data_IF_225909221461
#
_entry.id   IF_225909221461
#
_cell.length_a   1.000
_cell.length_b   1.000
_cell.length_c   1.000
_cell.angle_alpha   90.00
_cell.angle_beta   90.00
_cell.angle_gamma   90.00
#
_symmetry.space_group_name_H-M   'P 1'
#
loop_
_entity.id
_entity.type
_entity.pdbx_description
1 polymer ?
#
# COMPACT_ATOMS: atom_id res chain seq x y z
N UNK A 1 2.13 -0.80 1.46
CA UNK A 1 3.08 -0.40 -0.24
C UNK A 1 4.20 0.63 -0.55
N UNK A 2 4.69 1.01 1.26
CA UNK A 2 5.71 1.50 1.00
C UNK A 2 7.15 1.12 0.08
N UNK A 3 7.45 -0.24 0.44
CA UNK A 3 8.03 -0.80 -0.10
C UNK A 3 8.18 -0.82 -1.65
N UNK A 4 6.76 -1.11 -2.39
CA UNK A 4 6.89 -0.21 -3.60
C UNK A 4 7.10 0.88 -4.20
N UNK A 5 6.68 1.89 -3.27
CA UNK A 5 6.70 3.41 -3.58
C UNK A 5 7.90 3.98 -3.12
N UNK A 6 8.63 3.21 -2.03
CA UNK A 6 10.32 3.47 -2.54
C UNK A 6 11.33 2.83 -3.46
N UNK A 7 10.51 1.45 -4.09
CA UNK A 7 11.43 1.03 -4.93
C UNK A 7 10.97 1.20 -6.47
N UNK A 8 9.62 1.83 -6.42
CA UNK A 8 9.55 2.85 -7.78
C UNK A 8 10.35 4.38 -7.59
N UNK A 9 10.35 4.95 -6.86
CA UNK A 9 11.17 6.35 -6.05
C UNK A 9 12.37 6.29 -6.87
N UNK A 10 13.10 5.18 -6.26
CA UNK A 10 14.70 4.84 -6.48
C UNK A 10 15.13 4.60 -8.19
N UNK A 11 13.88 4.07 -8.90
CA UNK A 11 14.26 3.66 -10.20
C UNK A 11 13.98 4.28 -11.11
N UNK A 12 13.12 5.27 -11.09
CA UNK A 12 12.19 6.70 -11.37
C UNK A 12 13.06 7.74 -11.64
N UNK A 13 13.14 8.24 -12.81
CA UNK A 13 14.05 9.75 -13.31
C UNK A 13 13.83 10.99 -12.40
N UNK A 14 12.76 10.72 -11.57
CA UNK A 14 11.97 12.02 -11.29
C UNK A 14 12.40 12.20 -9.69
N UNK A 15 12.15 13.54 -8.74
CA UNK A 15 13.06 13.36 -7.57
C UNK A 15 12.15 12.32 -6.42
N UNK A 16 12.53 12.11 -5.76
CA UNK A 16 13.95 12.40 -4.97
C UNK A 16 15.31 12.55 -5.83
N UNK A 17 14.77 11.23 -6.22
CA UNK A 17 16.54 10.66 -7.28
C UNK A 17 16.71 10.83 -8.22
N UNK A 18 16.65 12.34 -9.24
CA UNK A 18 16.78 12.47 -10.21
C UNK A 18 18.03 11.86 -11.53
N UNK A 19 19.04 11.22 -10.67
CA UNK A 19 20.06 10.77 -11.68
C UNK A 19 19.62 9.85 -12.65
N UNK A 20 18.43 9.18 -12.32
CA UNK A 20 18.19 8.05 -13.37
C UNK A 20 17.90 8.72 -14.76
N UNK A 21 17.98 7.90 -15.45
CA UNK A 21 18.04 8.02 -16.91
C UNK A 21 16.19 8.25 -17.36
N UNK A 22 16.00 8.63 -17.97
CA UNK A 22 14.48 8.61 -18.81
C UNK A 22 13.77 7.41 -18.78
N UNK A 23 12.88 7.10 -18.22
CA UNK A 23 11.86 6.23 -18.60
C UNK A 23 11.70 5.98 -20.23
N UNK A 24 11.73 6.65 -21.20
CA UNK A 24 11.82 6.66 -22.52
C UNK A 24 13.05 6.84 -23.45
N UNK A 25 14.10 6.45 -22.60
CA UNK A 25 15.49 6.39 -23.17
C UNK A 25 15.34 5.07 -23.50
N UNK A 26 16.23 4.95 -24.90
CA UNK A 26 16.31 3.27 -25.59
C UNK A 26 17.27 2.62 -24.98
N UNK A 27 17.09 1.64 -24.64
CA UNK A 27 17.75 0.45 -23.89
C UNK A 27 17.75 0.69 -22.34
N UNK A 28 16.91 1.24 -21.72
CA UNK A 28 16.72 2.23 -19.85
C UNK A 28 15.37 0.43 -19.64
N UNK A 29 15.57 -0.37 -19.44
CA UNK A 29 14.08 -0.89 -19.38
C UNK A 29 14.10 -0.95 -18.05
N UNK A 30 13.07 -0.41 -17.49
CA UNK A 30 13.17 0.04 -15.77
C UNK A 30 12.05 -1.34 -15.35
N UNK A 31 12.28 -1.82 -14.32
CA UNK A 31 11.90 -3.32 -13.75
C UNK A 31 11.90 -2.91 -11.90
N UNK A 32 10.66 -3.07 -11.68
CA UNK A 32 10.40 -3.24 -10.05
C UNK A 32 9.49 -4.70 -10.24
N UNK A 33 10.42 -6.06 -9.24
CA UNK A 33 9.57 -6.89 -8.72
C UNK A 33 9.69 -6.76 -7.11
N UNK A 34 8.14 -7.09 -7.25
CA UNK A 34 7.43 -7.28 -5.56
C UNK A 34 7.46 -8.24 -5.28
N UNK A 35 8.45 -8.35 -4.11
CA UNK A 35 8.44 -10.20 -3.27
C UNK A 35 7.45 -9.97 -2.20
N UNK A 36 6.57 -10.95 -1.84
CA UNK A 36 5.68 -10.54 -0.95
C UNK A 36 5.13 -12.00 -0.47
N UNK A 37 5.35 -11.81 1.05
CA UNK A 37 4.40 -13.66 2.00
C UNK A 37 3.36 -13.36 2.70
N UNK A 38 2.61 -11.99 2.16
CA UNK A 38 1.36 -11.23 3.10
C UNK A 38 0.86 -10.31 2.38
N UNK A 39 0.15 -9.71 3.18
CA UNK A 39 -0.99 -8.51 3.45
C UNK A 39 -0.43 -7.43 3.76
N UNK A 40 -0.45 -6.19 2.82
CA UNK A 40 -0.08 -5.11 3.66
C UNK A 40 -0.72 -4.60 4.77
N UNK A 41 -0.87 -4.61 5.72
CA UNK A 41 -1.52 -4.48 7.47
C UNK A 41 -1.32 -2.64 7.79
N UNK A 42 -2.41 -2.84 8.63
CA UNK A 42 -2.54 -1.77 10.12
C UNK A 42 -3.41 -2.35 10.66
N UNK A 43 -2.58 -1.78 11.97
CA UNK A 43 -3.82 -2.30 13.27
C UNK A 43 -4.25 -2.08 14.04
N UNK A 44 -5.03 -1.70 14.85
CA UNK A 44 -5.61 -1.52 15.70
C UNK A 44 -4.74 -1.79 17.26
N UNK A 45 -5.09 -1.01 18.03
CA UNK A 45 -3.77 -1.63 18.97
C UNK A 45 -5.11 -2.36 19.77
N UNK A 46 -6.25 -2.95 20.02
CA UNK A 46 -7.04 -3.82 20.03
C UNK A 46 -6.42 -5.48 19.82
N UNK A 47 -6.23 -5.45 18.44
CA UNK A 47 -5.81 -6.47 17.58
C UNK A 47 -4.41 -7.25 17.88
N UNK A 48 -3.81 -6.00 18.73
CA UNK A 48 -2.20 -6.50 19.35
C UNK A 48 -2.02 -6.49 20.24
N UNK A 49 -2.91 -6.74 21.35
CA UNK A 49 -2.97 -6.79 22.67
C UNK A 49 -3.18 -5.42 23.37
N UNK A 50 -2.89 -4.46 23.02
CA UNK A 50 -3.19 -2.76 23.11
C UNK A 50 -4.06 -2.51 22.98
N UNK A 51 -4.24 -1.44 24.19
CA UNK A 51 -5.60 -0.26 24.54
C UNK A 51 -5.40 0.64 23.75
N UNK A 52 -6.57 0.92 22.88
CA UNK A 52 -6.80 2.85 22.58
C UNK A 52 -7.27 3.62 23.32
N UNK A 53 -6.31 3.75 24.51
CA UNK A 53 -7.15 5.10 25.07
C UNK A 53 -7.12 6.48 24.78
N UNK A 54 -6.47 6.68 23.85
CA UNK A 54 -6.17 7.71 22.60
C UNK A 54 -7.52 8.10 21.69
N UNK A 55 -7.98 6.67 21.79
CA UNK A 55 -8.82 6.77 20.43
C UNK A 55 -8.32 6.66 19.03
N UNK A 56 -7.34 6.85 18.78
CA UNK A 56 -6.47 6.82 17.33
C UNK A 56 -6.85 6.01 16.59
N UNK A 57 -7.26 4.84 16.69
CA UNK A 57 -8.16 3.64 15.91
C UNK A 57 -6.95 2.84 15.46
N UNK A 58 -5.58 3.43 15.56
CA UNK A 58 -4.55 2.16 15.20
C UNK A 58 -3.62 2.54 16.15
N UNK A 59 -2.31 1.50 15.91
CA UNK A 59 -1.26 1.89 15.88
C UNK A 59 -0.11 2.82 14.84
N UNK A 60 0.78 3.56 15.42
CA UNK A 60 1.51 4.58 14.69
C UNK A 60 1.78 3.63 13.37
N UNK A 61 1.67 3.94 12.30
CA UNK A 61 2.77 3.55 11.25
C UNK A 61 2.60 4.73 10.22
N UNK A 62 3.29 3.93 8.28
CA UNK A 62 4.14 5.02 7.69
C UNK A 62 2.98 5.73 6.97
N UNK A 63 1.43 5.37 7.51
CA UNK A 63 0.30 6.27 7.30
C UNK A 63 -0.07 6.97 8.86
N UNK A 64 0.51 7.36 9.11
CA UNK A 64 0.57 7.67 10.72
C UNK A 64 -0.37 7.39 11.49
N UNK A 65 -1.02 7.81 12.69
CA UNK A 65 -2.58 7.15 13.55
C UNK A 65 -3.95 7.56 12.21
N UNK A 66 -4.40 6.10 12.22
CA UNK A 66 -5.85 6.62 11.40
C UNK A 66 -6.93 7.48 11.75
N UNK A 67 -6.67 7.68 12.74
CA UNK A 67 -7.53 9.09 13.66
C UNK A 67 -6.42 10.22 14.35
N UNK A 68 -5.68 10.93 14.05
CA UNK A 68 -5.12 11.79 14.41
C UNK A 68 -6.08 12.63 15.15
N UNK A 69 -5.33 13.08 16.49
CA UNK A 69 -5.70 14.15 17.22
C UNK A 69 -6.18 15.54 17.10
N UNK A 70 -5.27 16.13 16.09
CA UNK A 70 -5.48 17.14 14.86
C UNK A 70 -5.92 17.06 13.22
N UNK A 71 -6.98 17.03 12.42
CA UNK A 71 -6.99 16.36 11.48
C UNK A 71 -7.79 17.69 10.31
N UNK A 72 -7.21 17.67 10.07
CA UNK A 72 -8.21 18.99 8.58
C UNK A 72 -9.00 17.16 7.42
N UNK A 73 -8.73 16.33 7.84
CA UNK A 73 -9.58 15.62 6.91
C UNK A 73 -10.61 15.02 7.67
N UNK A 74 -12.13 14.90 6.63
CA UNK A 74 -13.19 14.11 7.72
C UNK A 74 -12.91 12.58 7.86
N UNK A 75 -12.15 12.30 7.31
CA UNK A 75 -11.85 10.45 7.62
C UNK A 75 -10.40 10.29 7.63
N UNK A 76 -10.15 9.30 8.25
CA UNK A 76 -8.67 8.69 8.72
C UNK A 76 -7.87 8.68 7.78
N UNK A 77 -6.33 9.09 7.95
CA UNK A 77 -5.52 9.03 6.51
C UNK A 77 -5.17 7.82 5.90
N UNK A 78 -5.14 6.37 6.32
CA UNK A 78 -5.13 5.53 5.68
C UNK A 78 -6.36 5.13 4.46
N UNK A 79 -7.70 5.85 4.68
CA UNK A 79 -8.83 5.80 3.89
C UNK A 79 -8.50 7.06 3.07
N UNK A 80 -7.93 8.21 2.78
CA UNK A 80 -7.85 8.98 1.88
C UNK A 80 -7.58 8.26 0.31
N UNK A 81 -8.05 8.97 -0.60
CA UNK A 81 -7.91 9.05 -2.31
C UNK A 81 -8.14 7.11 -2.12
N UNK A 82 -8.75 6.67 -1.58
CA UNK A 82 -9.13 5.44 -1.77
C UNK A 82 -10.35 5.33 -1.81
N UNK A 83 -11.45 4.31 -2.56
CA UNK A 83 -12.62 4.36 -3.75
C UNK A 83 -13.84 3.88 -2.22
N UNK A 84 -15.33 3.82 -2.89
CA UNK A 84 -16.45 3.44 -2.15
C UNK A 84 -16.42 2.36 -1.46
N UNK A 85 -14.89 1.62 -1.90
CA UNK A 85 -15.45 -0.21 -1.47
C UNK A 85 -15.15 -0.09 -0.22
N UNK A 86 -13.92 1.02 0.29
CA UNK A 86 -13.17 0.99 0.88
C UNK A 86 -14.38 2.25 2.35
N UNK A 87 -14.54 1.73 3.50
CA UNK A 87 -14.98 2.23 4.50
C UNK A 87 -14.39 3.26 5.26
N UNK A 88 -14.81 4.73 4.75
CA UNK A 88 -14.36 5.76 6.12
C UNK A 88 -14.81 5.38 7.31
N UNK A 89 -15.52 4.84 7.93
CA UNK A 89 -15.97 4.42 9.49
C UNK A 89 -15.85 3.17 10.02
N UNK A 90 -15.68 2.41 9.20
CA UNK A 90 -14.96 1.08 9.87
C UNK A 90 -13.35 0.81 10.02
N UNK A 91 -13.07 0.64 11.22
CA UNK A 91 -11.61 0.45 12.02
C UNK A 91 -11.11 -0.37 11.96
N UNK A 92 -11.92 -1.73 11.53
CA UNK A 92 -11.44 -3.11 11.46
C UNK A 92 -9.48 -3.33 10.79
N UNK A 93 -8.98 -3.79 10.63
CA UNK A 93 -8.03 -4.75 10.54
C UNK A 93 -8.30 -4.67 8.96
N UNK A 94 -9.17 -5.69 8.71
CA UNK A 94 -9.99 -6.27 7.26
C UNK A 94 -9.62 -5.00 6.44
N UNK A 95 -10.59 -3.76 6.95
CA UNK A 95 -10.91 -2.49 6.05
C UNK A 95 -9.16 -1.84 5.87
N UNK A 96 -8.90 -1.77 7.28
CA UNK A 96 -7.55 -1.38 7.09
C UNK A 96 -6.92 -1.84 5.55
N UNK A 97 -6.27 -3.05 5.66
CA UNK A 97 -6.13 -4.09 4.47
C UNK A 97 -6.42 -4.08 3.25
N UNK A 98 -7.95 -3.91 2.93
CA UNK A 98 -8.24 -3.35 1.97
C UNK A 98 -7.80 -2.04 1.43
N UNK A 99 -8.06 -1.18 2.59
CA UNK A 99 -7.20 0.60 1.94
C UNK A 99 -6.22 0.57 1.20
N UNK A 100 -5.32 -0.39 1.89
CA UNK A 100 -3.50 -0.98 1.95
C UNK A 100 -3.57 -1.32 0.33
N UNK A 101 -4.09 -2.24 0.02
CA UNK A 101 -3.90 -2.95 -1.29
C UNK A 101 -4.82 -1.70 -2.02
N UNK A 102 -5.73 -0.93 -1.72
CA UNK A 102 -6.22 0.03 -3.05
C UNK A 102 -4.74 0.78 -3.41
N UNK A 103 -4.42 0.93 -2.46
CA UNK A 103 -3.21 2.23 -2.13
C UNK A 103 -1.95 1.84 -3.41
N UNK A 104 -1.47 -0.10 -3.11
CA UNK A 104 -0.94 -0.59 -3.41
C UNK A 104 -1.08 -1.10 -5.06
N UNK A 105 -2.39 -0.89 -5.38
CA UNK A 105 -3.18 -1.28 -7.03
C UNK A 105 -3.17 -0.11 -7.23
N UNK A 106 -3.33 1.23 -6.70
CA UNK A 106 -3.01 2.69 -7.42
C UNK A 106 -1.74 2.53 -7.57
N UNK A 107 -0.37 2.49 -6.90
CA UNK A 107 0.46 2.56 -7.13
C UNK A 107 1.50 2.19 -8.07
N UNK A 108 0.55 0.71 -8.27
CA UNK A 108 1.31 -0.22 -9.64
C UNK A 108 0.90 0.43 -10.65
N UNK A 109 -0.65 0.62 -10.83
CA UNK A 109 -0.84 1.47 -12.23
C UNK A 109 -0.25 3.04 -12.06
N UNK A 110 0.11 3.54 -11.46
CA UNK A 110 0.89 4.77 -12.21
C UNK A 110 2.20 4.39 -12.37
N UNK A 111 2.84 3.40 -11.70
CA UNK A 111 4.34 3.32 -12.18
C UNK A 111 4.25 2.01 -13.31
N UNK A 112 2.82 1.35 -13.86
CA UNK A 112 3.06 0.95 -15.34
C UNK A 112 3.07 2.27 -16.15
N UNK A 113 1.81 3.30 -15.63
CA UNK A 113 1.39 4.37 -16.63
C UNK A 113 2.88 5.17 -17.03
N UNK A 114 4.00 5.59 -15.91
CA UNK A 114 5.15 5.73 -16.14
C UNK A 114 6.09 5.13 -16.97
N UNK A 115 5.91 3.99 -17.39
CA UNK A 115 6.56 3.31 -18.41
C UNK A 115 7.68 2.10 -17.33
N UNK A 116 6.84 1.50 -16.01
CA UNK A 116 7.94 0.88 -15.54
C UNK A 116 7.43 -0.78 -15.59
N UNK A 117 8.20 -1.09 -15.42
CA UNK A 117 7.19 -2.70 -16.03
C UNK A 117 7.32 -3.60 -14.25
N UNK A 118 6.00 -3.67 -14.13
CA UNK A 118 5.88 -4.12 -12.52
C UNK A 118 5.63 -5.71 -12.54
N UNK A 119 6.60 -6.34 -11.88
CA UNK A 119 6.43 -7.52 -11.52
C UNK A 119 6.07 -8.18 -10.09
N UNK A 120 5.29 -9.32 -9.95
CA UNK A 120 4.66 -9.72 -8.43
C UNK A 120 5.37 -11.10 -8.54
N UNK A 121 6.01 -11.16 -7.17
CA UNK A 121 5.95 -12.80 -6.90
C UNK A 121 5.36 -12.69 -5.16
N UNK A 122 4.36 -13.99 -4.90
CA UNK A 122 3.41 -14.32 -3.95
C UNK A 122 4.72 -15.20 -3.14
N UNK A 123 5.34 -15.49 -2.37
CA UNK A 123 5.91 -16.67 -1.67
C UNK A 123 4.76 -16.78 -0.64
N UNK A 124 4.78 -18.82 -0.34
CA UNK A 124 4.16 -19.04 0.42
C UNK A 124 2.78 -18.72 0.73
N UNK A 125 1.94 -18.08 -0.16
CA UNK A 125 0.40 -17.75 0.08
C UNK A 125 -0.58 -19.18 -0.52
N UNK A 126 -1.26 -19.44 -0.23
CA UNK A 126 -2.23 -20.35 0.05
C UNK A 126 -3.57 -19.80 -1.02
N UNK A 127 -3.58 -20.33 -2.20
CA UNK A 127 -5.17 -20.09 -2.61
C UNK A 127 -6.56 -20.61 -2.20
N UNK A 128 -6.24 -21.52 -1.15
CA UNK A 128 -7.48 -22.31 -0.61
C UNK A 128 -7.75 -20.78 0.92
N UNK A 129 -6.96 -20.39 1.13
CA UNK A 129 -6.82 -19.60 1.81
C UNK A 129 -7.61 -17.98 1.70
N UNK A 130 -8.92 -17.81 2.38
CA UNK A 130 -9.59 -16.77 1.88
C UNK A 130 -8.69 -15.30 1.92
N UNK A 131 -8.09 -15.02 3.10
CA UNK A 131 -7.43 -13.69 2.85
C UNK A 131 -5.99 -14.02 1.84
N UNK A 132 -5.54 -14.88 1.92
CA UNK A 132 -4.17 -14.98 1.35
C UNK A 132 -4.46 -15.35 -0.71
N UNK A 133 -5.71 -15.85 -0.81
CA UNK A 133 -6.35 -15.63 -2.09
C UNK A 133 -6.41 -14.04 -2.60
N UNK A 134 -7.26 -13.68 -1.75
CA UNK A 134 -7.34 -12.21 -1.58
C UNK A 134 -6.27 -10.91 -2.07
N UNK A 135 -4.87 -11.60 -1.51
CA UNK A 135 -4.22 -10.99 -1.22
C UNK A 135 -3.30 -11.09 -2.63
N UNK A 136 -3.16 -12.36 -3.42
CA UNK A 136 -3.03 -12.98 -4.47
C UNK A 136 -3.56 -12.02 -5.60
N UNK A 137 -5.14 -12.02 -5.16
CA UNK A 137 -5.90 -11.22 -6.73
C UNK A 137 -5.19 -9.86 -6.51
N UNK A 138 -4.58 -9.09 -5.41
CA UNK A 138 -4.20 -7.90 -5.15
C UNK A 138 -3.06 -8.02 -5.99
N UNK A 139 -1.81 -8.60 -6.02
CA UNK A 139 -0.88 -8.82 -7.11
C UNK A 139 -1.10 -8.77 -8.46
N UNK A 140 -2.11 -9.76 -8.87
CA UNK A 140 -2.04 -9.53 -10.63
C UNK A 140 -2.70 -8.49 -11.05
N UNK A 141 -3.09 -7.33 -10.54
CA UNK A 141 -3.43 -5.57 -11.26
C UNK A 141 -2.18 -5.20 -11.54
#
# INVERSE_FOLDING_TARGET
PEGMAWGWRTLSSTAPFTDGRSESERGNDKVVIVLTDGANTYYTPNSLGANDLAGAKSTYSALGYVKPYNTTYSYGRPFLGTSSSVSKTDYSNANYTKAMSEHFATLCDNAKAAGIIVMTIALDLDAGNTAEAAQMSALKT
#
